data_IF_577412271275
#
_entry.id   IF_577412271275
#
_cell.length_a   1.000
_cell.length_b   1.000
_cell.length_c   1.000
_cell.angle_alpha   90.00
_cell.angle_beta   90.00
_cell.angle_gamma   90.00
#
_symmetry.space_group_name_H-M   'P 1'
#
loop_
_entity.id
_entity.type
_entity.pdbx_description
1 polymer ?
#
# COMPACT_ATOMS: atom_id res chain seq x y z
N UNK A 1 -10.45 -0.65 56.67
CA UNK A 1 -8.98 -1.16 55.90
C UNK A 1 -9.14 -2.08 54.70
N UNK A 2 -10.06 -2.51 54.59
CA UNK A 2 -10.26 -3.69 53.11
C UNK A 2 -10.08 -3.15 51.68
N UNK A 3 -10.66 -1.46 52.08
CA UNK A 3 -10.83 -0.96 50.64
C UNK A 3 -9.12 -0.08 50.30
N UNK A 4 -8.58 -0.26 50.79
CA UNK A 4 -7.09 0.70 50.59
C UNK A 4 -6.14 -0.32 49.96
N UNK A 5 -6.34 -1.57 50.14
CA UNK A 5 -5.29 -2.75 49.95
C UNK A 5 -5.56 -2.83 48.68
N UNK A 6 -6.81 -2.19 47.77
CA UNK A 6 -7.17 -2.64 46.35
C UNK A 6 -7.03 -1.74 45.40
N UNK A 7 -6.60 -0.36 46.09
CA UNK A 7 -6.53 0.92 45.57
C UNK A 7 -4.40 0.80 45.10
N UNK A 8 -3.76 -0.10 46.12
CA UNK A 8 -2.42 -0.27 46.42
C UNK A 8 -1.89 -1.38 45.38
N UNK A 9 -3.22 -2.42 44.92
CA UNK A 9 -2.55 -3.61 43.77
C UNK A 9 -2.47 -2.94 42.59
N UNK A 10 -3.77 -2.10 42.39
CA UNK A 10 -3.71 -1.48 40.93
C UNK A 10 -2.95 -0.81 40.42
N UNK A 11 -2.35 0.04 41.67
CA UNK A 11 -0.90 1.33 41.57
C UNK A 11 0.41 -0.23 40.89
N UNK A 12 0.27 -1.20 41.30
CA UNK A 12 1.38 -2.52 41.44
C UNK A 12 1.26 -2.41 39.61
N UNK A 13 0.12 -2.77 39.32
CA UNK A 13 0.10 -3.57 37.61
C UNK A 13 0.41 -2.30 36.69
N UNK A 14 0.48 -1.08 36.74
CA UNK A 14 1.26 -0.25 36.18
C UNK A 14 2.25 -0.13 35.78
N UNK A 15 3.50 -0.50 36.66
CA UNK A 15 4.48 -0.63 36.24
C UNK A 15 5.34 -1.38 35.93
N UNK A 16 4.55 -2.39 35.37
CA UNK A 16 5.30 -3.58 34.11
C UNK A 16 5.07 -3.77 33.13
N UNK A 17 4.65 -2.51 32.04
CA UNK A 17 4.08 -2.77 31.31
C UNK A 17 5.56 -2.00 30.24
N UNK A 18 6.38 -1.07 31.00
CA UNK A 18 7.82 -0.54 30.47
C UNK A 18 8.91 -1.29 30.48
N UNK A 19 9.00 -2.92 31.11
CA UNK A 19 9.92 -3.78 32.01
C UNK A 19 10.18 -4.84 30.52
N UNK A 20 9.09 -5.05 29.90
CA UNK A 20 9.06 -6.21 29.05
C UNK A 20 10.06 -6.31 27.41
N UNK A 21 9.75 -5.07 27.17
CA UNK A 21 10.15 -4.78 25.90
C UNK A 21 11.80 -4.42 25.89
N UNK A 22 12.07 -3.74 27.03
CA UNK A 22 13.64 -3.28 27.27
C UNK A 22 14.58 -4.46 27.44
N UNK A 23 14.16 -5.22 28.48
CA UNK A 23 14.39 -6.56 28.56
C UNK A 23 14.81 -7.49 28.04
N UNK A 24 13.74 -7.50 26.95
CA UNK A 24 13.78 -8.40 25.43
C UNK A 24 14.97 -7.88 24.79
N UNK A 25 15.25 -6.23 24.56
CA UNK A 25 15.95 -5.69 23.74
C UNK A 25 17.49 -5.68 24.25
N UNK A 26 17.62 -5.29 25.63
CA UNK A 26 18.69 -5.63 26.26
C UNK A 26 18.90 -7.21 26.45
N UNK A 27 18.49 -8.18 26.29
CA UNK A 27 19.31 -9.52 26.08
C UNK A 27 19.58 -9.93 24.38
N UNK A 28 18.84 -9.12 23.33
CA UNK A 28 18.98 -9.30 22.15
C UNK A 28 21.00 -8.46 21.98
N UNK A 29 20.64 -7.36 22.57
CA UNK A 29 21.66 -6.47 22.62
C UNK A 29 23.29 -7.31 23.07
N UNK A 30 22.85 -7.97 24.40
CA UNK A 30 23.92 -8.52 24.82
C UNK A 30 24.66 -9.53 24.12
N UNK A 31 23.77 -10.23 23.44
CA UNK A 31 23.66 -11.77 22.66
C UNK A 31 24.46 -11.10 21.41
N UNK A 32 24.43 -9.59 20.64
CA UNK A 32 25.18 -9.33 19.74
C UNK A 32 26.17 -8.99 20.02
N UNK A 33 26.28 -8.21 21.39
CA UNK A 33 27.67 -8.06 21.58
C UNK A 33 28.80 -9.14 21.72
N UNK A 34 28.97 -10.29 22.42
CA UNK A 34 28.99 -11.31 22.70
C UNK A 34 29.73 -11.65 21.08
N UNK A 35 29.13 -11.72 20.12
CA UNK A 35 29.41 -12.17 18.25
C UNK A 35 29.45 -11.08 17.32
N UNK A 36 29.58 -10.02 18.11
CA UNK A 36 30.07 -9.00 16.84
C UNK A 36 30.86 -7.76 17.33
N UNK A 37 31.14 -7.57 18.55
CA UNK A 37 32.61 -7.15 19.43
C UNK A 37 33.43 -7.67 19.61
N UNK A 38 34.83 -7.11 18.92
CA UNK A 38 36.24 -7.80 19.11
C UNK A 38 36.41 -8.59 20.28
N UNK A 39 36.38 -7.20 21.02
CA UNK A 39 36.02 -7.92 22.79
C UNK A 39 34.83 -7.38 23.29
N UNK A 40 33.92 -8.58 23.91
CA UNK A 40 32.70 -8.03 24.64
C UNK A 40 32.67 -6.57 25.88
N UNK A 41 34.03 -7.03 26.34
CA UNK A 41 34.30 -6.31 27.75
C UNK A 41 34.31 -4.26 27.29
N UNK A 42 34.16 -3.89 26.06
CA UNK A 42 34.44 -2.96 25.43
C UNK A 42 33.06 -2.23 25.43
N UNK A 43 31.91 -2.87 25.46
CA UNK A 43 30.58 -2.25 26.27
C UNK A 43 30.92 -2.16 27.75
N UNK A 44 30.80 -0.96 27.74
CA UNK A 44 30.71 -0.47 29.63
C UNK A 44 29.29 -0.09 29.99
N UNK A 45 28.15 0.18 29.44
CA UNK A 45 26.67 0.18 29.57
C UNK A 45 26.26 0.03 28.67
N UNK A 46 24.64 -0.12 28.59
CA UNK A 46 23.72 0.32 27.89
C UNK A 46 23.18 1.49 28.57
N UNK A 47 22.77 2.98 28.07
CA UNK A 47 22.68 4.16 28.74
C UNK A 47 20.98 4.34 28.88
N UNK A 48 21.10 3.80 27.84
CA UNK A 48 19.01 4.74 27.05
C UNK A 48 18.39 3.41 26.04
N UNK A 49 17.63 2.85 26.32
CA UNK A 49 17.01 2.24 24.89
C UNK A 49 15.51 3.38 24.90
N UNK A 50 15.66 3.62 24.04
CA UNK A 50 14.69 4.89 23.74
C UNK A 50 13.01 3.99 23.48
N UNK A 51 11.97 4.32 23.32
CA UNK A 51 10.76 4.03 23.22
C UNK A 51 10.69 3.47 21.36
N UNK A 52 9.88 2.73 21.10
CA UNK A 52 10.64 1.90 19.77
C UNK A 52 9.22 2.70 18.93
N UNK A 53 10.24 2.96 17.55
CA UNK A 53 9.25 4.12 16.84
C UNK A 53 8.51 2.87 15.49
N UNK A 54 7.51 3.29 15.31
CA UNK A 54 6.48 2.22 14.02
C UNK A 54 6.95 2.30 13.05
N UNK A 55 7.37 1.47 12.11
CA UNK A 55 7.59 1.66 10.83
C UNK A 55 6.41 0.96 9.58
N UNK A 56 5.31 1.49 9.72
CA UNK A 56 4.23 1.07 9.00
C UNK A 56 4.70 1.37 7.44
N UNK A 57 3.73 -0.02 6.92
CA UNK A 57 3.48 0.27 5.29
C UNK A 57 2.28 0.54 4.95
N UNK A 58 1.12 0.67 6.28
CA UNK A 58 0.00 1.02 6.40
C UNK A 58 -0.57 2.02 5.22
N UNK A 59 0.17 2.99 5.07
CA UNK A 59 0.04 4.29 4.17
C UNK A 59 -0.03 4.02 2.94
N UNK A 60 1.08 2.97 2.52
CA UNK A 60 1.06 2.47 1.22
C UNK A 60 -0.24 1.84 0.44
N UNK A 61 -0.65 0.93 1.70
CA UNK A 61 -1.35 0.10 1.30
C UNK A 61 -2.74 0.97 1.36
N UNK A 62 -3.02 1.63 2.09
CA UNK A 62 -4.32 2.35 1.93
C UNK A 62 -4.35 3.66 0.92
N UNK A 63 -3.44 3.81 0.51
CA UNK A 63 -3.30 4.59 -0.88
C UNK A 63 -3.54 3.39 -2.04
N UNK A 64 -2.82 2.34 -2.23
CA UNK A 64 -2.98 0.70 -3.21
C UNK A 64 -4.82 0.71 -2.91
N UNK A 65 -4.97 0.87 -1.57
CA UNK A 65 -6.66 0.05 -1.39
C UNK A 65 -7.74 1.38 -1.99
N UNK A 66 -7.78 2.33 -1.85
CA UNK A 66 -8.10 3.68 -2.27
C UNK A 66 -8.23 3.49 -3.64
N UNK A 67 -7.07 3.39 -4.12
CA UNK A 67 -7.05 3.74 -6.04
C UNK A 67 -8.04 2.42 -6.32
N UNK A 68 -7.77 1.28 -6.03
CA UNK A 68 -8.11 -0.35 -6.69
C UNK A 68 -9.43 0.08 -6.53
N UNK A 69 -10.12 0.98 -5.15
CA UNK A 69 -11.83 0.34 -5.11
C UNK A 69 -12.09 1.95 -5.82
N UNK A 70 -11.81 3.11 -6.21
CA UNK A 70 -11.76 4.09 -7.29
C UNK A 70 -11.93 3.30 -8.58
N UNK A 71 -10.99 2.54 -9.03
CA UNK A 71 -11.14 2.07 -10.40
C UNK A 71 -12.03 0.96 -10.56
N UNK A 72 -12.24 0.03 -9.60
CA UNK A 72 -13.36 -0.94 -9.56
C UNK A 72 -14.71 -0.14 -9.71
N UNK A 73 -14.94 0.93 -8.74
CA UNK A 73 -16.16 1.77 -8.70
C UNK A 73 -16.37 2.58 -10.18
N UNK A 74 -15.67 3.16 -10.79
CA UNK A 74 -15.50 3.63 -12.45
C UNK A 74 -15.82 2.45 -13.59
N UNK A 75 -15.19 1.11 -13.38
CA UNK A 75 -14.68 0.01 -14.36
C UNK A 75 -16.19 -0.53 -14.36
N UNK A 76 -17.24 -0.53 -13.03
CA UNK A 76 -18.18 -0.85 -13.06
C UNK A 76 -19.48 -0.06 -13.89
N UNK A 77 -19.67 1.37 -13.82
CA UNK A 77 -19.83 2.56 -14.25
C UNK A 77 -19.65 2.48 -15.73
N UNK A 78 -19.20 2.38 -16.06
CA UNK A 78 -18.18 1.98 -17.90
C UNK A 78 -18.96 0.68 -18.26
N UNK A 79 -18.90 -0.09 -17.62
CA UNK A 79 -19.66 -1.71 -18.06
C UNK A 79 -21.12 -1.11 -18.59
N UNK A 80 -21.56 -0.96 -17.33
CA UNK A 80 -22.77 -0.86 -17.08
C UNK A 80 -23.49 0.02 -18.70
N UNK A 81 -22.44 1.43 -18.77
CA UNK A 81 -22.98 2.40 -19.82
C UNK A 81 -22.48 1.67 -21.23
N UNK A 82 -22.04 0.84 -21.30
CA UNK A 82 -21.48 -0.07 -22.49
C UNK A 82 -22.64 -0.99 -23.26
N UNK A 83 -23.44 -1.13 -22.27
CA UNK A 83 -24.14 -2.37 -22.53
C UNK A 83 -25.38 -1.71 -22.64
N UNK A 84 -26.00 -0.47 -22.07
CA UNK A 84 -26.34 0.20 -22.09
C UNK A 84 -26.57 0.98 -23.84
N UNK A 85 -25.74 1.48 -24.08
CA UNK A 85 -25.23 2.02 -25.30
C UNK A 85 -25.24 1.37 -26.53
N UNK A 86 -25.06 0.00 -26.52
CA UNK A 86 -24.51 -1.71 -27.36
C UNK A 86 -26.30 -1.60 -27.95
N UNK A 87 -27.35 -1.46 -26.78
CA UNK A 87 -28.75 -1.81 -26.47
C UNK A 87 -29.41 -0.62 -27.19
N UNK A 88 -29.67 0.25 -27.10
CA UNK A 88 -29.50 1.51 -27.54
C UNK A 88 -29.32 1.69 -29.12
N UNK A 89 -28.41 1.36 -29.77
CA UNK A 89 -28.04 1.18 -30.91
C UNK A 89 -28.25 0.38 -31.71
N UNK A 90 -29.35 -0.79 -31.18
CA UNK A 90 -29.97 -1.48 -31.53
C UNK A 90 -31.42 -1.01 -32.12
N UNK A 91 -32.01 0.04 -31.64
CA UNK A 91 -32.97 0.60 -32.46
C UNK A 91 -33.19 0.92 -33.77
N UNK A 92 -34.12 0.98 -34.54
CA UNK A 92 -34.22 1.41 -36.04
C UNK A 92 -34.23 2.42 -36.08
N UNK A 93 -34.81 3.47 -34.95
CA UNK A 93 -34.85 5.10 -35.30
C UNK A 93 -33.40 5.87 -35.10
N UNK A 94 -32.60 4.90 -35.01
CA UNK A 94 -30.95 5.59 -34.89
C UNK A 94 -30.41 4.89 -36.20
N UNK A 95 -30.84 4.34 -36.93
CA UNK A 95 -30.56 4.17 -38.22
C UNK A 95 -29.77 5.54 -38.98
N UNK A 96 -28.63 5.18 -39.44
CA UNK A 96 -28.26 6.13 -40.13
C UNK A 96 -27.86 7.60 -39.08
N UNK A 97 -28.03 7.45 -37.45
CA UNK A 97 -27.25 8.68 -37.08
C UNK A 97 -25.94 9.04 -37.08
N UNK A 98 -25.22 8.21 -37.14
CA UNK A 98 -23.74 8.49 -37.60
C UNK A 98 -23.57 9.43 -39.00
N UNK A 99 -24.37 9.54 -40.16
CA UNK A 99 -23.82 10.25 -40.75
C UNK A 99 -25.01 11.42 -40.93
N UNK A 100 -26.24 11.51 -39.98
CA UNK A 100 -26.83 12.48 -40.33
C UNK A 100 -26.62 13.77 -38.52
N UNK A 101 -26.31 13.38 -38.37
CA UNK A 101 -25.44 14.05 -36.56
C UNK A 101 -23.92 13.57 -36.52
N UNK A 102 -23.24 14.82 -36.80
CA UNK A 102 -22.24 14.63 -37.13
C UNK A 102 -21.32 14.79 -35.66
N UNK A 103 -21.76 15.71 -34.35
CA UNK A 103 -22.12 15.29 -33.38
C UNK A 103 -21.80 14.64 -32.20
N UNK A 104 -23.11 13.39 -33.02
CA UNK A 104 -23.07 12.17 -32.63
C UNK A 104 -21.88 11.33 -33.46
N UNK A 105 -21.46 11.59 -34.28
CA UNK A 105 -20.52 10.79 -34.81
C UNK A 105 -19.08 11.37 -34.27
N UNK A 106 -18.87 12.11 -33.98
CA UNK A 106 -17.44 12.48 -33.67
C UNK A 106 -17.68 11.93 -31.85
N UNK A 107 -18.73 12.22 -31.52
CA UNK A 107 -19.09 11.64 -29.18
C UNK A 107 -18.71 9.87 -29.84
N UNK A 108 -19.18 8.98 -30.99
CA UNK A 108 -18.94 7.53 -30.75
C UNK A 108 -17.66 7.40 -31.72
N UNK A 109 -16.85 7.96 -32.06
CA UNK A 109 -15.74 8.03 -32.44
C UNK A 109 -14.56 8.23 -31.53
N UNK A 110 -14.47 9.43 -30.59
CA UNK A 110 -14.38 9.46 -29.17
C UNK A 110 -14.50 8.27 -28.13
N UNK A 111 -15.84 8.17 -27.90
CA UNK A 111 -16.31 6.81 -27.34
C UNK A 111 -15.16 5.49 -27.79
N UNK A 112 -15.58 5.35 -29.18
CA UNK A 112 -14.58 3.99 -29.63
C UNK A 112 -13.19 4.20 -29.56
N UNK A 113 -12.72 5.17 -29.49
CA UNK A 113 -11.21 5.75 -29.40
C UNK A 113 -10.81 5.56 -28.12
N UNK A 114 -11.27 6.01 -27.43
CA UNK A 114 -10.81 5.86 -25.64
C UNK A 114 -11.28 4.22 -25.15
N UNK A 115 -12.26 3.36 -26.17
CA UNK A 115 -12.31 2.03 -25.90
C UNK A 115 -11.18 0.85 -26.64
N UNK A 116 -10.67 1.54 -27.58
CA UNK A 116 -9.66 0.86 -28.51
C UNK A 116 -8.36 1.59 -27.76
N UNK A 117 -8.22 2.48 -27.86
CA UNK A 117 -6.52 3.01 -26.68
C UNK A 117 -6.81 2.05 -25.48
N UNK A 118 -7.65 1.29 -25.36
CA UNK A 118 -7.63 0.08 -24.23
C UNK A 118 -7.45 -1.03 -24.60
N UNK A 119 -7.85 -1.41 -25.79
CA UNK A 119 -7.75 -2.55 -26.45
C UNK A 119 -6.34 -2.93 -27.62
N UNK A 120 -5.65 -3.08 -27.13
CA UNK A 120 -4.80 -3.63 -28.48
C UNK A 120 -5.05 -5.16 -29.26
N UNK A 121 -6.68 -5.38 -29.17
CA UNK A 121 -6.82 -6.78 -29.68
C UNK A 121 -8.19 -6.66 -30.21
N UNK A 122 -8.01 -7.19 -31.24
CA UNK A 122 -9.26 -7.33 -32.47
C UNK A 122 -10.40 -7.71 -32.01
N UNK A 123 -11.79 -7.11 -32.00
CA UNK A 123 -13.16 -7.43 -32.45
C UNK A 123 -13.72 -8.78 -32.02
N UNK A 124 -13.03 -9.50 -31.33
CA UNK A 124 -13.77 -11.06 -30.02
C UNK A 124 -13.25 -10.93 -28.81
N UNK A 125 -14.37 -10.57 -28.07
CA UNK A 125 -14.27 -10.63 -26.74
C UNK A 125 -14.16 -9.75 -25.89
N UNK A 126 -14.81 -8.52 -25.55
CA UNK A 126 -14.88 -7.57 -24.82
C UNK A 126 -14.84 -8.50 -22.90
N UNK A 127 -15.36 -9.36 -23.27
CA UNK A 127 -15.13 -10.45 -21.66
C UNK A 127 -14.02 -10.73 -21.27
N UNK A 128 -13.21 -11.34 -22.46
CA UNK A 128 -11.77 -11.99 -22.01
C UNK A 128 -10.84 -11.08 -21.91
N UNK A 129 -10.70 -9.26 -23.02
CA UNK A 129 -10.36 -8.50 -22.21
C UNK A 129 -10.09 -8.03 -20.86
N UNK A 130 -11.49 -7.85 -20.45
CA UNK A 130 -11.76 -7.70 -18.57
C UNK A 130 -10.86 -8.43 -17.95
N UNK A 131 -11.15 -10.13 -18.34
CA UNK A 131 -10.65 -11.07 -17.43
C UNK A 131 -9.18 -11.22 -17.48
N UNK A 132 -8.32 -10.75 -18.87
CA UNK A 132 -6.90 -11.19 -18.49
C UNK A 132 -6.02 -9.69 -18.21
N UNK A 133 -6.77 -8.58 -18.47
CA UNK A 133 -6.15 -7.38 -17.88
C UNK A 133 -6.54 -6.81 -16.47
N UNK A 134 -7.36 -7.79 -15.79
CA UNK A 134 -7.49 -7.59 -14.18
C UNK A 134 -6.71 -8.43 -13.25
N UNK A 135 -6.22 -9.51 -14.29
CA UNK A 135 -5.79 -10.64 -12.99
C UNK A 135 -4.32 -10.68 -12.94
N UNK A 136 -3.51 -10.01 -13.85
CA UNK A 136 -1.87 -9.50 -13.04
C UNK A 136 -1.54 -8.43 -12.28
N UNK A 137 -3.22 -7.72 -12.25
CA UNK A 137 -3.18 -6.28 -11.59
C UNK A 137 -3.63 -6.92 -10.38
N UNK A 138 -4.70 -7.57 -9.64
CA UNK A 138 -5.25 -7.98 -8.89
C UNK A 138 -4.55 -9.29 -8.05
N UNK A 139 -4.12 -9.82 -8.88
CA UNK A 139 -2.63 -11.06 -8.55
C UNK A 139 -1.60 -10.14 -7.39
N UNK A 140 -0.72 -9.17 -8.32
CA UNK A 140 -0.09 -8.61 -7.38
C UNK A 140 -0.71 -7.07 -6.47
N UNK A 141 -2.00 -6.61 -6.61
CA UNK A 141 -2.86 -6.31 -5.62
C UNK A 141 -2.45 -7.20 -4.12
N UNK A 142 -2.90 -8.29 -4.76
CA UNK A 142 -3.15 -9.83 -4.04
C UNK A 142 -1.78 -10.42 -2.92
N UNK A 143 -0.58 -9.80 -3.73
CA UNK A 143 0.80 -10.41 -3.64
C UNK A 143 0.76 -8.99 -2.49
N UNK A 144 1.03 -7.44 -2.95
CA UNK A 144 1.32 -6.49 -1.99
C UNK A 144 0.32 -6.25 -0.60
N UNK A 145 -1.00 -7.01 -0.98
CA UNK A 145 -1.50 -7.11 0.44
C UNK A 145 -1.33 -8.36 1.12
N UNK A 146 -1.23 -9.14 0.65
CA UNK A 146 -0.90 -10.72 1.25
C UNK A 146 0.78 -10.43 2.25
N UNK A 147 1.68 -9.24 1.76
CA UNK A 147 2.43 -8.77 2.67
C UNK A 147 2.05 -8.07 4.16
N UNK A 148 1.24 -8.94 4.70
CA UNK A 148 0.53 -8.71 6.10
C UNK A 148 1.69 -7.99 7.23
N UNK A 149 0.50 -6.98 7.20
CA UNK A 149 1.22 -6.03 8.89
C UNK A 149 2.76 -6.00 9.09
N UNK A 150 3.59 -5.84 7.84
CA UNK A 150 4.63 -6.24 8.64
C UNK A 150 5.50 -4.34 9.01
N UNK A 151 4.80 -4.18 10.11
CA UNK A 151 4.87 -3.13 11.30
C UNK A 151 6.23 -3.53 11.98
N UNK A 152 7.09 -2.81 11.78
CA UNK A 152 8.25 -3.33 12.19
C UNK A 152 8.35 -2.16 13.31
N UNK A 153 9.04 -2.65 14.48
CA UNK A 153 9.13 -1.59 15.80
C UNK A 153 10.86 -1.55 15.90
N UNK A 154 11.21 -0.13 15.77
CA UNK A 154 12.66 0.21 15.57
C UNK A 154 12.86 0.45 16.92
N UNK A 155 13.88 0.08 18.31
CA UNK A 155 14.17 0.80 19.43
C UNK A 155 15.74 1.30 19.61
N UNK A 156 15.47 2.59 19.56
CA UNK A 156 17.32 3.26 19.78
C UNK A 156 17.83 2.90 20.59
N UNK A 157 19.20 2.38 20.81
CA UNK A 157 19.63 1.67 22.04
C UNK A 157 20.91 2.41 22.01
N UNK A 158 21.47 3.43 23.33
CA UNK A 158 22.49 4.23 23.35
C UNK A 158 23.52 3.07 24.32
N UNK A 159 24.45 3.92 24.37
CA UNK A 159 25.30 2.52 24.77
C UNK A 159 26.95 3.77 24.73
N UNK A 160 27.50 2.96 26.13
CA UNK A 160 28.93 3.30 25.87
C UNK A 160 30.02 2.54 25.18
N UNK A 161 30.82 2.58 24.82
CA UNK A 161 32.05 2.42 24.36
C UNK A 161 33.19 2.61 24.49
N UNK A 162 34.45 1.22 25.06
CA UNK A 162 35.71 1.72 25.18
C UNK A 162 36.03 2.14 24.25
N UNK A 163 37.02 2.93 23.82
CA UNK A 163 37.60 2.95 22.68
C UNK A 163 39.01 3.74 23.51
N UNK A 164 40.40 3.65 22.92
CA UNK A 164 42.09 3.71 23.22
C UNK A 164 42.07 4.95 24.16
N UNK A 165 41.47 6.10 23.77
CA UNK A 165 41.60 7.27 24.53
C UNK A 165 40.39 7.79 25.03
N UNK A 166 39.37 7.16 24.75
CA UNK A 166 37.87 8.15 25.35
C UNK A 166 37.08 7.48 24.71
N UNK A 167 36.10 7.00 26.15
CA UNK A 167 34.35 6.50 26.30
C UNK A 167 33.85 6.99 24.96
N UNK A 168 33.38 6.22 23.70
CA UNK A 168 32.26 7.21 22.67
C UNK A 168 30.67 6.65 23.40
N UNK A 169 29.82 7.52 23.20
CA UNK A 169 28.47 6.89 23.21
C UNK A 169 28.35 6.36 21.99
N UNK A 170 27.64 5.35 21.25
CA UNK A 170 27.03 4.82 20.11
C UNK A 170 25.94 4.45 20.26
N UNK A 171 24.84 4.72 18.71
CA UNK A 171 23.62 4.35 19.22
C UNK A 171 23.67 3.05 18.08
N UNK A 172 22.78 2.15 18.14
CA UNK A 172 22.39 1.00 17.63
C UNK A 172 21.27 0.58 17.76
N UNK A 173 20.55 -0.03 16.81
CA UNK A 173 18.85 -0.52 16.07
C UNK A 173 18.28 -1.63 16.22
N UNK A 174 17.46 -1.77 17.74
CA UNK A 174 17.21 -3.13 17.80
C UNK A 174 15.54 -3.39 16.80
N UNK A 175 15.42 -3.50 15.33
CA UNK A 175 14.35 -4.17 15.13
C UNK A 175 13.91 -5.62 14.91
N UNK A 176 12.47 -5.41 15.29
CA UNK A 176 11.53 -7.01 15.25
C UNK A 176 10.45 -6.76 15.03
N UNK A 177 9.48 -7.37 14.68
CA UNK A 177 8.08 -7.59 13.93
C UNK A 177 7.42 -6.69 15.37
N UNK A 178 5.81 -6.37 15.44
CA UNK A 178 5.28 -6.00 16.44
C UNK A 178 5.25 -6.66 18.16
N UNK A 179 5.61 -8.00 18.42
CA UNK A 179 5.72 -8.87 19.50
C UNK A 179 7.17 -8.85 20.33
N UNK A 180 8.33 -8.44 18.86
CA UNK A 180 9.44 -8.44 19.76
C UNK A 180 10.07 -10.10 19.44
N UNK A 181 9.69 -10.28 19.11
CA UNK A 181 10.20 -11.51 18.16
C UNK A 181 11.63 -11.66 17.32
N UNK A 182 12.75 -12.34 17.21
CA UNK A 182 13.40 -12.24 16.50
C UNK A 182 14.11 -10.82 16.22
N UNK A 183 14.58 -10.49 17.35
CA UNK A 183 15.28 -8.99 17.26
C UNK A 183 16.48 -8.99 17.12
N UNK A 184 16.90 -8.54 15.64
CA UNK A 184 17.84 -7.97 14.75
C UNK A 184 18.52 -6.86 15.60
N UNK A 185 19.87 -6.95 15.86
CA UNK A 185 20.84 -5.30 16.27
C UNK A 185 21.49 -5.34 14.80
N UNK A 186 21.29 -3.48 14.35
CA UNK A 186 21.92 -2.57 13.40
C UNK A 186 22.74 -1.98 14.09
N UNK A 187 23.56 -0.96 13.31
CA UNK A 187 24.26 0.17 13.92
C UNK A 187 23.98 0.83 12.94
N UNK A 188 22.28 0.66 11.89
CA UNK A 188 21.97 1.79 11.13
C UNK A 188 20.45 1.40 10.99
N UNK A 189 19.49 2.47 11.56
CA UNK A 189 18.10 2.15 11.47
C UNK A 189 17.51 1.95 10.21
N UNK A 190 16.43 1.62 9.97
CA UNK A 190 15.79 1.10 8.54
C UNK A 190 14.68 2.00 8.35
N UNK A 191 14.30 2.18 7.10
CA UNK A 191 13.21 3.07 6.91
C UNK A 191 12.19 2.11 6.30
N UNK A 192 10.84 2.80 5.83
CA UNK A 192 9.66 2.04 4.79
C UNK A 192 10.28 1.04 3.77
N UNK A 193 11.43 2.25 3.14
CA UNK A 193 12.22 1.50 2.07
C UNK A 193 12.71 0.16 1.92
N UNK A 194 13.54 -0.20 3.25
CA UNK A 194 14.56 -1.33 3.64
C UNK A 194 13.09 -2.02 4.05
N UNK A 195 12.26 -1.93 5.15
CA UNK A 195 10.87 -2.72 5.37
C UNK A 195 10.47 -3.44 3.85
N UNK A 196 10.00 -2.97 2.70
CA UNK A 196 9.59 -3.12 1.88
C UNK A 196 10.13 -3.51 0.83
N UNK A 197 11.81 -3.31 0.90
CA UNK A 197 12.78 -3.93 -0.46
C UNK A 197 12.66 -3.00 -1.56
N UNK A 198 13.66 -2.25 -2.17
CA UNK A 198 13.84 -1.67 -3.20
C UNK A 198 12.82 -1.53 -4.22
N UNK A 199 12.90 -2.55 -5.11
CA UNK A 199 12.34 -3.59 -5.83
C UNK A 199 10.92 -3.24 -5.18
N UNK A 200 10.07 -3.74 -4.55
CA UNK A 200 8.95 -3.86 -4.06
C UNK A 200 8.42 -2.20 -4.53
N UNK A 201 9.48 -0.86 -3.68
CA UNK A 201 8.89 0.45 -4.54
C UNK A 201 9.19 0.90 -5.06
N UNK A 202 9.75 0.23 -5.85
CA UNK A 202 9.65 0.77 -7.71
C UNK A 202 8.36 -0.22 -8.30
N UNK A 203 8.00 -1.60 -8.00
CA UNK A 203 6.86 -1.93 -8.37
C UNK A 203 5.83 -1.00 -7.44
N UNK A 204 5.52 -0.56 -6.24
CA UNK A 204 4.28 0.21 -6.13
C UNK A 204 4.12 1.27 -6.87
N UNK A 205 5.25 2.24 -7.38
CA UNK A 205 5.55 3.35 -8.06
C UNK A 205 4.70 3.09 -9.73
N UNK A 206 5.39 2.03 -10.22
CA UNK A 206 4.97 1.34 -11.73
C UNK A 206 3.27 1.57 -11.29
N UNK A 207 2.68 0.45 -10.38
CA UNK A 207 1.29 -0.21 -10.48
C UNK A 207 1.00 1.51 -10.05
N UNK A 208 1.24 2.31 -9.50
CA UNK A 208 0.41 3.66 -9.02
C UNK A 208 0.03 4.34 -10.34
N UNK A 209 1.51 4.50 -10.94
CA UNK A 209 1.05 5.34 -12.49
C UNK A 209 0.07 4.52 -13.43
N UNK A 210 0.76 2.71 -13.24
CA UNK A 210 -0.39 2.29 -14.50
C UNK A 210 -2.37 2.71 -13.62
N UNK A 211 -2.55 2.80 -12.42
CA UNK A 211 -3.96 2.47 -11.88
C UNK A 211 -4.13 3.84 -12.34
N UNK A 212 -3.62 4.98 -12.04
CA UNK A 212 -3.88 6.43 -12.09
C UNK A 212 -4.35 6.91 -13.55
N UNK A 213 -2.97 5.96 -14.15
CA UNK A 213 -3.61 6.64 -15.59
C UNK A 213 -4.50 5.42 -16.56
N UNK A 214 -5.19 4.63 -16.00
CA UNK A 214 -6.28 3.82 -15.93
C UNK A 214 -7.32 4.13 -15.54
N UNK A 215 -7.30 5.03 -14.50
CA UNK A 215 -8.52 5.75 -13.95
C UNK A 215 -8.74 6.98 -14.62
N UNK A 216 -7.88 7.74 -15.37
CA UNK A 216 -8.18 9.28 -16.28
C UNK A 216 -9.01 8.26 -17.32
N UNK A 217 -8.27 7.62 -18.11
CA UNK A 217 -8.96 6.81 -19.13
C UNK A 217 -10.35 6.45 -18.96
N UNK A 218 -10.47 5.87 -17.60
CA UNK A 218 -12.13 5.16 -17.54
C UNK A 218 -13.05 6.57 -17.25
N UNK A 219 -12.29 7.80 -16.97
CA UNK A 219 -13.62 8.81 -16.68
C UNK A 219 -12.96 9.64 -18.04
N UNK A 220 -12.92 9.65 -18.84
CA UNK A 220 -12.79 9.96 -20.52
C UNK A 220 -14.17 8.95 -20.89
N UNK A 221 -13.74 7.62 -20.74
CA UNK A 221 -15.05 6.78 -21.84
C UNK A 221 -16.70 6.74 -21.18
N UNK A 222 -16.24 7.29 -19.81
CA UNK A 222 -17.50 7.47 -18.81
C UNK A 222 -18.14 8.77 -19.13
N UNK A 223 -17.36 9.54 -19.78
CA UNK A 223 -17.52 11.19 -20.37
C UNK A 223 -18.04 11.30 -21.54
N UNK A 224 -17.48 10.37 -22.65
CA UNK A 224 -18.56 10.28 -23.90
C UNK A 224 -19.08 9.43 -23.43
N UNK A 225 -19.43 8.53 -23.23
CA UNK A 225 -20.74 7.61 -22.90
C UNK A 225 -21.91 8.48 -22.32
N UNK A 226 -21.41 9.21 -21.71
CA UNK A 226 -22.59 10.45 -21.07
C UNK A 226 -23.50 10.88 -22.45
N UNK A 227 -22.27 11.54 -23.07
CA UNK A 227 -22.74 12.35 -24.42
C UNK A 227 -23.53 11.43 -25.61
N UNK A 228 -23.01 10.35 -26.00
CA UNK A 228 -23.84 9.44 -26.64
C UNK A 228 -25.23 9.08 -25.83
N UNK A 229 -25.21 8.41 -24.80
CA UNK A 229 -26.11 8.47 -24.52
C UNK A 229 -27.42 9.35 -24.38
N UNK A 230 -27.02 10.63 -23.80
CA UNK A 230 -27.96 11.86 -23.54
C UNK A 230 -28.07 12.28 -25.68
N UNK A 231 -27.33 12.23 -26.76
CA UNK A 231 -27.51 12.15 -28.09
C UNK A 231 -28.80 10.79 -28.39
N UNK A 232 -28.55 9.62 -28.31
CA UNK A 232 -29.84 8.57 -28.13
C UNK A 232 -30.42 9.06 -27.53
N UNK A 233 -31.34 9.42 -26.32
CA UNK A 233 -32.34 9.35 -25.73
C UNK A 233 -33.00 10.73 -26.12
N UNK A 234 -32.54 11.43 -26.98
CA UNK A 234 -33.19 12.53 -27.69
C UNK A 234 -33.46 12.23 -29.10
N UNK A 235 -33.63 11.04 -29.46
CA UNK A 235 -33.74 10.42 -31.15
C UNK A 235 -34.86 9.55 -30.87
N UNK A 236 -34.83 8.60 -29.78
CA UNK A 236 -35.69 7.74 -29.22
C UNK A 236 -36.88 8.24 -29.11
#
# INVERSE_FOLDING_TARGET
>A
MRKIFLILSATIFLISCGSSYERKVKAAFKSYVSTHFDNPKDLKEIVAIDSCDTISIKEVQDLLKSTKTTYDSINKVVKERAEKISKSLKNPKLRGLTHRNPYFNEAIHKYNEASMERLSLTSSDLSWALYDIGKPLEDRYKDFMSKRGKTYVQCKIHVRVAREEKDRMVTYYAISDTLLNNIEIRSKGIGTEEVLGADNLIDFSEISDEYLSRIKNAKELDEYGKIVLNIINREI
#
